data_IF_007886145358
#
_entry.id   IF_007886145358
#
_cell.length_a   1.000
_cell.length_b   1.000
_cell.length_c   1.000
_cell.angle_alpha   90.00
_cell.angle_beta   90.00
_cell.angle_gamma   90.00
#
_symmetry.space_group_name_H-M   'P 1'
#
loop_
_entity.id
_entity.type
_entity.pdbx_description
1 polymer ?
#
# COMPACT_ATOMS: atom_id res chain seq x y z
N UNK A 1 -30.59 -63.66 -50.17
CA UNK A 1 -31.39 -62.20 -50.50
C UNK A 1 -31.48 -62.07 -48.78
N UNK A 2 -30.89 -60.71 -48.59
CA UNK A 2 -30.93 -59.62 -46.85
C UNK A 2 -32.13 -60.07 -45.87
N UNK A 3 -31.42 -60.14 -44.87
CA UNK A 3 -32.46 -58.87 -43.94
C UNK A 3 -31.95 -59.84 -42.62
N UNK A 4 -31.57 -59.84 -41.61
CA UNK A 4 -31.01 -58.95 -40.15
C UNK A 4 -31.62 -59.66 -39.18
N UNK A 5 -30.90 -59.18 -38.54
CA UNK A 5 -31.71 -59.29 -36.75
C UNK A 5 -31.11 -59.34 -35.59
N UNK A 6 -29.76 -58.69 -35.29
CA UNK A 6 -28.86 -58.38 -34.02
C UNK A 6 -29.79 -58.12 -33.17
N UNK A 7 -29.28 -58.91 -31.91
CA UNK A 7 -29.71 -58.93 -30.59
C UNK A 7 -28.58 -58.37 -29.40
N UNK A 8 -28.92 -56.90 -28.72
CA UNK A 8 -28.23 -56.03 -28.17
C UNK A 8 -27.36 -56.71 -27.09
N UNK A 9 -26.38 -56.34 -26.81
CA UNK A 9 -25.05 -57.00 -25.78
C UNK A 9 -25.30 -55.82 -24.82
N UNK A 10 -25.82 -56.09 -23.31
CA UNK A 10 -25.90 -55.14 -22.33
C UNK A 10 -24.57 -55.63 -21.56
N UNK A 11 -23.58 -54.27 -22.05
CA UNK A 11 -22.30 -54.08 -21.15
C UNK A 11 -22.23 -52.91 -20.60
N UNK A 12 -22.54 -52.53 -18.98
CA UNK A 12 -22.49 -51.77 -18.52
C UNK A 12 -20.62 -50.95 -18.28
N UNK A 13 -20.59 -49.78 -18.83
CA UNK A 13 -19.72 -48.97 -18.81
C UNK A 13 -19.72 -48.21 -17.20
N UNK A 14 -19.08 -48.77 -15.96
CA UNK A 14 -19.07 -48.25 -14.85
C UNK A 14 -17.52 -46.60 -15.35
N UNK A 15 -18.33 -45.76 -15.73
CA UNK A 15 -16.83 -44.59 -15.97
C UNK A 15 -16.47 -43.75 -14.36
N UNK A 16 -15.51 -44.41 -13.81
CA UNK A 16 -15.05 -43.57 -12.50
C UNK A 16 -14.25 -42.13 -13.23
N UNK A 17 -15.54 -40.90 -12.78
CA UNK A 17 -15.19 -39.56 -13.25
C UNK A 17 -14.13 -39.37 -11.73
N UNK A 18 -12.58 -39.38 -12.06
CA UNK A 18 -12.04 -38.60 -10.95
C UNK A 18 -11.49 -37.01 -11.18
N UNK A 19 -12.71 -36.73 -10.40
CA UNK A 19 -12.16 -35.11 -10.56
C UNK A 19 -11.17 -34.83 -9.88
N UNK A 20 -10.43 -34.09 -10.53
CA UNK A 20 -8.85 -33.23 -9.87
C UNK A 20 -9.68 -32.20 -9.15
N UNK A 21 -9.39 -31.87 -8.00
CA UNK A 21 -9.80 -30.48 -7.70
C UNK A 21 -8.10 -30.26 -6.79
N UNK A 22 -7.84 -29.17 -8.09
CA UNK A 22 -6.87 -28.27 -8.30
C UNK A 22 -7.14 -27.37 -7.35
N UNK A 23 -6.41 -27.33 -6.29
CA UNK A 23 -6.04 -26.15 -4.97
C UNK A 23 -5.88 -25.35 -5.54
N UNK A 24 -5.75 -24.00 -6.59
CA UNK A 24 -5.36 -22.86 -6.25
C UNK A 24 -4.54 -22.47 -5.26
N UNK A 25 -3.67 -22.35 -4.74
CA UNK A 25 -2.77 -21.87 -3.60
C UNK A 25 -2.68 -20.43 -3.91
N UNK A 26 -3.63 -19.32 -3.64
CA UNK A 26 -3.52 -17.89 -3.56
C UNK A 26 -1.82 -18.25 -2.67
N UNK A 27 -0.94 -18.12 -3.39
CA UNK A 27 0.31 -17.46 -2.69
C UNK A 27 -0.03 -15.84 -3.40
N UNK A 28 -0.14 -15.00 -1.89
CA UNK A 28 0.38 -13.83 -1.63
C UNK A 28 1.81 -13.17 -2.66
N UNK A 29 1.43 -12.40 -3.93
CA UNK A 29 2.75 -11.89 -4.30
C UNK A 29 3.75 -11.25 -3.47
N UNK A 30 4.87 -11.91 -3.27
CA UNK A 30 5.92 -11.36 -2.27
C UNK A 30 6.68 -11.05 -3.78
N UNK A 31 7.18 -9.73 -3.49
CA UNK A 31 7.99 -9.14 -4.22
C UNK A 31 9.72 -8.60 -3.40
N UNK A 32 10.71 -9.09 -4.19
CA UNK A 32 12.23 -9.27 -3.45
C UNK A 32 12.72 -7.54 -4.04
N UNK A 33 12.37 -7.25 -5.12
CA UNK A 33 12.59 -6.18 -5.63
C UNK A 33 11.78 -5.39 -6.23
N UNK A 34 12.24 -4.08 -7.27
CA UNK A 34 11.61 -3.13 -8.27
C UNK A 34 10.26 -2.69 -8.15
N UNK A 35 9.92 -3.21 -7.02
CA UNK A 35 8.05 -2.42 -6.94
C UNK A 35 8.00 -1.00 -6.03
N UNK A 36 7.31 -0.02 -6.28
CA UNK A 36 6.84 0.90 -5.88
C UNK A 36 7.10 1.00 -4.51
N UNK A 37 6.78 2.32 -4.05
CA UNK A 37 6.79 2.18 -2.37
C UNK A 37 5.37 3.18 -2.36
N UNK A 38 4.37 2.57 -1.35
CA UNK A 38 2.89 3.48 -1.31
C UNK A 38 3.04 4.44 -0.08
N UNK A 39 3.19 5.73 -0.46
CA UNK A 39 3.14 6.11 0.94
C UNK A 39 2.01 6.58 1.51
N UNK A 40 1.89 7.17 2.85
CA UNK A 40 0.86 7.25 3.52
C UNK A 40 0.77 8.49 4.32
N UNK A 41 -0.72 9.17 4.15
CA UNK A 41 -0.94 10.40 5.52
C UNK A 41 -1.64 9.67 6.57
N UNK A 42 -1.02 9.41 6.97
CA UNK A 42 -1.41 8.72 8.91
C UNK A 42 -2.28 9.21 9.61
N UNK A 43 -2.54 10.83 9.37
CA UNK A 43 -3.27 11.44 10.04
C UNK A 43 -3.04 12.84 10.66
N UNK A 44 -3.33 13.63 11.37
CA UNK A 44 -2.62 14.84 12.08
C UNK A 44 -3.54 14.60 13.41
N UNK A 45 -2.75 15.81 13.79
CA UNK A 45 -2.83 16.30 15.61
C UNK A 45 -2.80 17.58 16.00
N UNK A 46 -3.40 17.89 16.94
CA UNK A 46 -3.47 19.99 17.49
C UNK A 46 -2.07 19.94 18.05
N UNK A 47 -1.53 20.82 18.05
CA UNK A 47 -0.20 21.30 18.74
C UNK A 47 -0.79 22.83 19.76
N UNK A 48 -0.28 22.64 21.55
CA UNK A 48 -0.58 23.52 22.46
C UNK A 48 -0.85 24.92 21.64
N UNK A 49 0.30 25.34 20.79
CA UNK A 49 0.19 26.90 20.16
C UNK A 49 -1.01 26.51 19.20
N UNK A 50 -1.38 25.37 18.97
CA UNK A 50 -2.93 25.66 18.18
C UNK A 50 -1.94 25.85 16.75
N UNK A 51 -0.70 25.39 16.16
CA UNK A 51 -0.23 24.66 15.03
C UNK A 51 -0.97 22.96 15.42
N UNK A 52 -0.79 22.62 13.70
CA UNK A 52 -0.84 21.26 13.88
C UNK A 52 0.34 20.09 13.28
N UNK A 53 0.68 19.08 13.85
CA UNK A 53 1.41 17.83 13.43
C UNK A 53 0.69 16.85 12.21
N UNK A 54 1.20 17.22 10.70
CA UNK A 54 0.49 15.76 9.86
C UNK A 54 1.91 14.84 9.94
N UNK A 55 1.29 13.61 9.95
CA UNK A 55 2.11 12.17 10.26
C UNK A 55 2.12 11.52 9.02
N UNK A 56 3.14 11.47 8.21
CA UNK A 56 3.89 10.01 7.44
C UNK A 56 3.98 9.02 7.62
N UNK A 57 4.08 7.63 6.65
CA UNK A 57 4.73 6.76 6.89
C UNK A 57 4.38 5.97 5.28
N UNK A 58 4.98 4.94 5.10
CA UNK A 58 5.10 4.48 3.88
C UNK A 58 5.10 2.67 3.71
N UNK A 59 4.53 2.24 2.67
CA UNK A 59 5.00 0.46 2.90
C UNK A 59 5.98 0.47 1.68
N UNK A 60 6.95 -0.11 1.61
CA UNK A 60 8.19 -1.05 0.88
C UNK A 60 7.55 -2.48 0.63
N UNK A 61 6.90 -2.86 -0.48
CA UNK A 61 6.64 -3.39 -0.96
C UNK A 61 7.32 -4.66 -0.84
N UNK A 62 8.97 -4.16 -1.61
CA UNK A 62 10.26 -5.05 -1.18
C UNK A 62 10.27 -5.67 -0.13
N UNK A 63 10.58 -6.71 0.17
CA UNK A 63 11.17 -7.35 0.89
C UNK A 63 12.62 -7.08 1.41
N UNK A 64 13.76 -6.74 0.16
CA UNK A 64 14.71 -6.83 0.34
C UNK A 64 15.23 -5.55 -0.13
N UNK A 65 14.86 -4.94 -0.97
CA UNK A 65 15.03 -3.26 -1.24
C UNK A 65 15.13 -2.33 -0.28
N UNK A 66 15.91 -1.73 -0.87
CA UNK A 66 16.16 -0.33 0.68
C UNK A 66 16.29 1.04 -0.18
N UNK A 67 15.45 1.80 -0.83
CA UNK A 67 15.86 2.73 -2.14
C UNK A 67 16.09 3.50 -2.01
N UNK A 68 17.26 4.17 -2.32
CA UNK A 68 17.19 6.17 -1.55
C UNK A 68 16.94 6.69 -2.74
N UNK A 69 16.10 7.67 -2.47
CA UNK A 69 15.89 8.70 -3.72
C UNK A 69 15.99 9.96 -2.40
N UNK A 70 16.65 10.37 -2.78
CA UNK A 70 17.59 12.11 -2.57
C UNK A 70 15.69 12.93 -2.52
N UNK A 71 15.63 14.12 -1.96
CA UNK A 71 15.10 15.33 -2.00
C UNK A 71 15.29 16.02 -3.61
N UNK A 72 13.92 15.81 -4.15
CA UNK A 72 13.91 16.66 -5.17
C UNK A 72 12.64 15.66 -5.89
N UNK A 73 13.16 16.10 -7.88
CA UNK A 73 12.30 15.77 -8.74
C UNK A 73 11.18 14.64 -8.17
N UNK A 74 11.87 13.24 -7.49
CA UNK A 74 11.09 12.17 -7.14
C UNK A 74 10.99 12.09 -5.96
N UNK A 75 11.37 13.10 -5.22
CA UNK A 75 10.86 12.62 -3.17
C UNK A 75 10.51 14.21 -2.78
N UNK A 76 8.94 14.96 -2.75
CA UNK A 76 9.32 15.85 -2.76
C UNK A 76 7.76 16.55 -2.35
N UNK A 77 7.99 17.70 -1.51
CA UNK A 77 6.58 18.22 -1.14
C UNK A 77 6.20 19.11 -1.80
N UNK A 78 4.50 19.44 -1.83
CA UNK A 78 3.92 20.69 -2.41
C UNK A 78 2.30 20.84 -1.58
N UNK A 79 2.45 22.12 -1.79
CA UNK A 79 2.93 23.36 -1.59
C UNK A 79 4.26 23.73 -0.45
N UNK A 80 4.99 25.31 -1.54
CA UNK A 80 5.85 25.61 -0.33
C UNK A 80 7.16 24.93 -0.76
N UNK A 81 8.09 24.14 1.14
CA UNK A 81 9.41 23.52 0.87
C UNK A 81 8.97 22.51 0.41
N UNK A 82 9.47 21.97 -0.45
CA UNK A 82 9.81 20.39 -1.27
C UNK A 82 10.61 19.75 0.10
N UNK A 83 11.34 19.95 0.95
CA UNK A 83 11.88 19.95 1.55
C UNK A 83 11.22 19.61 3.28
N UNK A 84 10.39 18.70 3.96
CA UNK A 84 10.11 19.08 5.35
C UNK A 84 10.44 17.52 6.03
N UNK A 85 11.43 16.94 5.42
CA UNK A 85 11.87 16.14 6.48
C UNK A 85 11.78 14.83 6.38
N UNK A 86 11.23 14.55 5.24
CA UNK A 86 10.69 13.02 4.25
C UNK A 86 11.90 12.24 4.36
N UNK A 87 11.51 10.93 4.64
CA UNK A 87 13.07 9.73 4.30
C UNK A 87 14.06 10.29 3.02
N UNK A 88 15.01 9.59 2.75
CA UNK A 88 15.71 9.62 2.04
C UNK A 88 16.20 8.15 1.50
N UNK A 89 15.76 7.39 2.55
CA UNK A 89 16.23 5.90 2.55
C UNK A 89 15.33 5.34 2.93
N UNK A 90 14.72 4.15 2.28
CA UNK A 90 13.32 3.78 2.44
C UNK A 90 13.34 2.07 2.93
N UNK A 91 13.22 1.45 4.38
CA UNK A 91 13.48 0.61 4.75
C UNK A 91 12.79 -0.54 3.95
N UNK A 92 12.65 -1.71 4.40
CA UNK A 92 11.91 -2.78 3.61
C UNK A 92 10.44 -2.30 4.43
N UNK A 93 9.52 -2.79 4.32
CA UNK A 93 7.88 -3.38 4.51
C UNK A 93 7.44 -1.62 5.36
N UNK A 94 6.41 -2.07 6.04
CA UNK A 94 5.24 -0.85 6.84
C UNK A 94 6.39 0.01 7.73
N UNK A 95 6.59 1.10 7.65
CA UNK A 95 7.20 2.43 8.24
C UNK A 95 6.03 3.46 8.24
N UNK A 96 5.37 2.92 9.60
CA UNK A 96 4.15 3.62 9.48
C UNK A 96 4.64 4.78 10.74
N UNK A 97 4.51 6.20 10.84
CA UNK A 97 4.12 7.51 11.68
C UNK A 97 6.30 7.77 11.65
N UNK A 98 6.35 7.74 10.49
CA UNK A 98 7.96 7.80 10.35
C UNK A 98 8.45 8.90 10.39
N UNK A 99 7.63 9.99 10.13
CA UNK A 99 7.84 11.42 10.33
C UNK A 99 6.98 12.32 10.45
N UNK A 100 6.74 14.04 10.86
CA UNK A 100 5.54 14.20 11.05
C UNK A 100 6.02 15.87 10.71
N UNK A 101 5.23 17.00 10.01
CA UNK A 101 5.43 17.75 9.23
C UNK A 101 4.48 18.81 9.88
N UNK A 102 5.23 20.00 10.95
CA UNK A 102 4.48 21.19 11.24
C UNK A 102 4.09 21.95 10.03
N UNK A 103 2.49 22.51 10.39
CA UNK A 103 1.92 22.98 9.49
C UNK A 103 0.85 24.34 10.43
N UNK A 104 0.62 25.49 9.81
CA UNK A 104 -0.23 26.91 10.84
C UNK A 104 -0.62 26.62 10.93
N UNK A 105 -1.55 27.55 12.24
CA UNK A 105 -2.82 27.36 13.06
C UNK A 105 -4.12 27.77 11.78
N UNK A 106 -3.85 28.74 10.87
CA UNK A 106 -4.60 28.92 9.68
C UNK A 106 -4.71 28.11 8.47
N UNK A 107 -3.92 26.75 8.96
CA UNK A 107 -4.14 26.10 7.32
C UNK A 107 -5.31 25.91 6.68
N UNK A 108 -6.66 25.66 7.49
CA UNK A 108 -8.16 25.59 6.69
C UNK A 108 -7.72 24.39 6.01
N UNK A 109 -8.77 24.31 4.83
CA UNK A 109 -8.64 23.47 3.41
C UNK A 109 -7.95 23.10 2.90
N UNK A 110 -5.91 23.49 2.92
CA UNK A 110 -5.37 23.39 2.21
C UNK A 110 -5.23 22.00 2.28
N UNK A 111 -4.36 20.96 1.21
CA UNK A 111 -3.34 20.17 1.55
C UNK A 111 -1.83 20.06 1.10
N UNK A 112 -1.23 19.65 1.62
CA UNK A 112 0.05 19.18 1.47
C UNK A 112 -0.06 17.75 1.08
N UNK A 113 1.01 17.99 -0.04
CA UNK A 113 1.04 16.22 -0.34
C UNK A 113 2.48 16.35 -0.95
N UNK A 114 2.71 14.78 -0.45
CA UNK A 114 4.19 14.27 -0.18
C UNK A 114 3.82 13.24 -1.21
N UNK A 115 5.09 13.68 -2.30
CA UNK A 115 5.24 12.72 -4.01
C UNK A 115 6.50 12.39 -3.59
N UNK A 116 6.34 10.70 -4.14
CA UNK A 116 7.51 10.15 -3.95
C UNK A 116 7.08 8.78 -5.59
N UNK A 117 8.84 9.08 -6.21
CA UNK A 117 8.85 8.19 -7.64
C UNK A 117 9.93 7.17 -7.48
N UNK A 118 9.41 6.01 -7.39
CA UNK A 118 10.10 4.80 -7.38
C UNK A 118 9.94 4.11 -8.26
N UNK A 119 11.36 3.42 -9.08
CA UNK A 119 11.08 2.84 -10.09
C UNK A 119 9.86 2.97 -10.97
N UNK A 120 10.25 3.99 -11.99
CA UNK A 120 9.15 5.18 -12.65
C UNK A 120 7.69 5.29 -12.16
N UNK A 121 7.29 4.78 -10.91
CA UNK A 121 6.03 4.99 -10.86
C UNK A 121 5.37 5.87 -9.43
N UNK A 122 5.17 7.00 -9.67
CA UNK A 122 4.69 8.04 -8.55
C UNK A 122 3.61 7.64 -7.83
N UNK A 123 3.47 7.70 -6.40
CA UNK A 123 2.91 7.63 -5.18
C UNK A 123 2.38 9.07 -4.54
N UNK A 124 1.27 9.66 -4.18
CA UNK A 124 1.06 10.55 -3.45
C UNK A 124 0.18 10.68 -2.15
N UNK A 125 0.56 10.92 -1.08
CA UNK A 125 0.08 11.03 0.14
C UNK A 125 -0.78 12.78 0.27
N UNK A 126 -2.02 12.73 0.43
CA UNK A 126 -3.07 13.97 0.25
C UNK A 126 -2.67 14.32 2.22
N UNK A 127 -2.33 15.06 2.51
CA UNK A 127 -2.62 15.74 3.87
C UNK A 127 -3.66 16.84 4.18
N UNK A 128 -4.57 16.82 4.79
CA UNK A 128 -5.66 17.81 5.21
C UNK A 128 -5.84 17.80 6.90
N UNK A 129 -6.76 18.56 7.31
CA UNK A 129 -7.33 18.64 8.64
C UNK A 129 -8.62 17.93 8.25
N UNK A 130 -9.40 17.13 8.06
CA UNK A 130 -10.09 16.58 7.95
C UNK A 130 -10.98 15.92 9.11
N UNK A 131 -11.76 16.31 9.92
CA UNK A 131 -12.02 15.45 11.11
C UNK A 131 -11.61 13.72 11.38
N UNK A 132 -12.13 12.97 10.16
CA UNK A 132 -11.98 11.39 10.19
C UNK A 132 -10.43 11.27 10.21
N UNK A 133 -9.37 12.35 9.97
CA UNK A 133 -7.90 11.81 10.58
C UNK A 133 -7.52 12.11 11.64
N UNK A 134 -8.01 12.88 12.49
CA UNK A 134 -7.40 13.27 13.81
C UNK A 134 -7.38 11.84 14.21
N UNK A 135 -5.68 12.08 14.83
CA UNK A 135 -5.32 10.98 15.85
C UNK A 135 -5.08 11.45 17.07
N UNK A 136 -5.76 11.13 18.01
CA UNK A 136 -6.11 10.99 19.79
C UNK A 136 -5.14 10.04 20.05
N UNK A 137 -4.32 10.09 21.37
CA UNK A 137 -3.08 9.53 21.70
C UNK A 137 -3.52 8.26 22.28
N UNK A 138 -4.69 7.60 21.82
CA UNK A 138 -4.71 6.37 22.57
C UNK A 138 -3.67 4.88 21.81
N UNK A 139 -3.31 5.41 20.23
CA UNK A 139 -2.87 4.13 19.25
C UNK A 139 -1.46 3.93 19.16
N UNK A 140 -0.78 5.17 19.84
CA UNK A 140 0.86 5.14 19.80
C UNK A 140 1.76 3.99 20.67
N UNK A 141 0.81 3.61 21.72
CA UNK A 141 1.68 3.75 23.20
C UNK A 141 1.41 1.49 23.11
N UNK A 142 0.61 1.13 22.10
CA UNK A 142 0.40 -0.15 22.66
C UNK A 142 1.43 -0.65 21.54
N UNK A 143 2.19 -0.56 20.94
CA UNK A 143 3.21 -0.95 19.80
C UNK A 143 4.66 -1.03 20.31
N UNK A 144 5.27 -1.04 21.31
CA UNK A 144 6.47 -0.62 21.85
C UNK A 144 6.96 -1.63 23.07
#
# INVERSE_FOLDING_TARGET
MQMTGLKSQGAIFCLTLCTIFGANAVRGESYSFGQNIEVAYEGWRPLEDGTFNFMFGYMNENWEEEPDIEIGENNFFSPGDPDRGQPTHFLPRRNRFTFEVNVPADWGDRELVWELTVHGVTRRAYATLKPDYLVDNMVIASET
#
